data_IF_041133622861
#
_entry.id   IF_041133622861
#
_cell.length_a   1.000
_cell.length_b   1.000
_cell.length_c   1.000
_cell.angle_alpha   90.00
_cell.angle_beta   90.00
_cell.angle_gamma   90.00
#
_symmetry.space_group_name_H-M   'P 1'
#
loop_
_entity.id
_entity.type
_entity.pdbx_description
1 polymer ?
#
# COMPACT_ATOMS: atom_id res chain seq x y z
N UNK A 1 20.97 -55.40 6.67
CA UNK A 1 21.97 -55.15 5.61
C UNK A 1 20.84 -54.96 4.43
N UNK A 2 20.21 -54.00 3.45
CA UNK A 2 20.83 -52.60 3.61
C UNK A 2 19.51 -52.25 2.63
N UNK A 3 18.67 -51.13 3.64
CA UNK A 3 17.54 -50.34 3.02
C UNK A 3 17.94 -49.66 1.99
N UNK A 4 17.11 -49.84 0.62
CA UNK A 4 17.50 -49.41 -0.46
C UNK A 4 17.09 -47.61 -0.27
N UNK A 5 17.50 -47.18 -0.87
CA UNK A 5 17.67 -45.34 -0.93
C UNK A 5 17.02 -45.17 -1.99
N UNK A 6 15.47 -45.13 -2.00
CA UNK A 6 14.80 -44.27 -2.84
C UNK A 6 15.42 -42.65 -2.96
N UNK A 7 15.93 -42.82 -4.15
CA UNK A 7 16.29 -40.81 -4.61
C UNK A 7 15.05 -40.07 -5.20
N UNK A 8 14.00 -39.67 -4.36
CA UNK A 8 12.95 -38.58 -4.82
C UNK A 8 14.04 -37.34 -5.31
N UNK A 9 13.88 -37.47 -6.81
CA UNK A 9 14.22 -36.67 -8.08
C UNK A 9 13.13 -35.41 -7.75
N UNK A 10 13.77 -34.18 -7.66
CA UNK A 10 13.28 -33.14 -8.20
C UNK A 10 12.71 -32.18 -6.48
N UNK A 11 12.85 -32.52 -5.39
CA UNK A 11 12.42 -30.97 -4.46
C UNK A 11 13.01 -29.94 -4.75
N UNK A 12 12.28 -29.15 -5.71
CA UNK A 12 12.97 -27.47 -5.85
C UNK A 12 12.66 -27.13 -4.06
N UNK A 13 13.50 -27.10 -3.12
CA UNK A 13 13.95 -26.53 -2.06
C UNK A 13 13.54 -24.99 -2.64
N UNK A 14 12.20 -24.50 -2.20
CA UNK A 14 11.85 -22.91 -2.15
C UNK A 14 12.57 -22.65 -0.72
N UNK A 15 13.66 -22.18 -0.65
CA UNK A 15 14.21 -21.09 0.29
C UNK A 15 13.55 -20.19 0.55
N UNK A 16 12.72 -19.84 1.58
CA UNK A 16 12.02 -18.88 1.72
C UNK A 16 13.16 -17.51 2.32
N UNK A 17 13.21 -16.92 1.46
CA UNK A 17 14.72 -15.90 2.10
C UNK A 17 13.80 -15.19 3.62
N UNK A 18 14.55 -14.84 4.20
CA UNK A 18 13.97 -13.82 5.31
C UNK A 18 13.70 -12.18 4.76
N UNK A 19 12.78 -12.16 5.41
CA UNK A 19 12.33 -10.67 5.44
C UNK A 19 13.62 -9.29 4.92
N UNK A 20 14.38 -9.37 6.07
CA UNK A 20 15.73 -8.64 5.82
C UNK A 20 16.71 -9.12 4.78
N UNK A 21 16.92 -10.61 4.06
CA UNK A 21 17.12 -10.71 2.79
C UNK A 21 16.74 -10.41 1.52
N UNK A 22 15.22 -10.43 1.43
CA UNK A 22 14.45 -10.07 0.47
C UNK A 22 14.23 -8.37 0.14
N UNK A 23 14.33 -7.40 1.75
CA UNK A 23 14.62 -6.05 1.60
C UNK A 23 16.12 -5.44 1.22
N UNK A 24 17.33 -6.63 1.48
CA UNK A 24 18.72 -6.18 1.39
C UNK A 24 18.74 -6.06 -0.14
N UNK A 25 18.19 -6.88 -0.94
CA UNK A 25 18.02 -7.43 -2.20
C UNK A 25 17.48 -6.63 -2.91
N UNK A 26 16.52 -6.08 -2.21
CA UNK A 26 15.47 -5.07 -3.40
C UNK A 26 15.98 -3.97 -3.14
N UNK A 27 16.39 -3.87 -1.84
CA UNK A 27 17.25 -2.27 -2.19
C UNK A 27 18.88 -1.98 -2.93
N UNK A 28 18.79 -2.87 -3.62
CA UNK A 28 20.07 -3.07 -4.63
C UNK A 28 19.95 -3.13 -6.19
N UNK A 29 18.21 -2.83 -6.32
CA UNK A 29 18.00 -3.10 -7.79
C UNK A 29 17.66 -1.27 -7.90
N UNK A 30 17.47 -1.20 -9.26
CA UNK A 30 17.20 0.67 -9.41
C UNK A 30 16.45 0.91 -9.16
N UNK A 31 15.58 2.08 -9.42
CA UNK A 31 14.83 3.01 -8.80
C UNK A 31 13.44 2.37 -9.42
N UNK A 32 13.54 2.03 -10.79
CA UNK A 32 12.12 1.60 -11.63
C UNK A 32 12.00 0.38 -11.18
N UNK A 33 12.86 -0.94 -10.59
CA UNK A 33 12.59 -2.02 -10.60
C UNK A 33 12.10 -2.19 -8.81
N UNK A 34 12.76 -1.06 -8.34
CA UNK A 34 12.31 -1.00 -6.76
C UNK A 34 10.43 -0.21 -6.80
N UNK A 35 10.60 0.68 -7.60
CA UNK A 35 8.95 0.54 -7.38
C UNK A 35 8.31 -0.04 -7.82
N UNK A 36 8.53 -1.02 -9.03
CA UNK A 36 7.55 -2.46 -9.18
C UNK A 36 7.88 -3.07 -8.42
N UNK A 37 8.21 -3.72 -7.82
CA UNK A 37 8.33 -4.67 -6.25
C UNK A 37 7.46 -3.95 -5.12
N UNK A 38 7.40 -2.51 -4.90
CA UNK A 38 6.42 -2.23 -4.04
C UNK A 38 5.54 -1.72 -4.33
N UNK A 39 4.86 -1.54 -5.89
CA UNK A 39 3.64 -1.75 -6.59
C UNK A 39 2.75 -3.11 -6.33
N UNK A 40 3.69 -3.98 -6.60
CA UNK A 40 3.13 -5.17 -6.58
C UNK A 40 2.79 -6.10 -5.45
N UNK A 41 3.88 -5.65 -3.90
CA UNK A 41 3.77 -5.92 -2.97
C UNK A 41 2.32 -5.25 -2.00
N UNK A 42 2.53 -4.35 -2.45
CA UNK A 42 0.92 -2.93 -1.58
C UNK A 42 0.07 -3.44 -2.57
N UNK A 43 -0.33 -4.30 -3.58
CA UNK A 43 -1.51 -4.78 -4.04
C UNK A 43 -1.56 -6.25 -3.64
N UNK A 44 -0.63 -6.72 -3.35
CA UNK A 44 -1.09 -8.27 -2.52
C UNK A 44 -1.06 -7.86 -0.98
N UNK A 45 -1.13 -6.54 -0.25
CA UNK A 45 -1.91 -6.69 0.74
C UNK A 45 -2.83 -5.58 0.54
N UNK A 46 -3.89 -5.76 -0.77
CA UNK A 46 -5.35 -5.51 -0.91
C UNK A 46 -6.51 -6.77 -0.81
N UNK A 47 -5.87 -7.40 -0.31
CA UNK A 47 -6.35 -9.07 -0.07
C UNK A 47 -6.66 -9.46 1.03
N UNK A 48 -7.44 -9.09 1.71
CA UNK A 48 -8.70 -9.89 2.92
C UNK A 48 -9.33 -8.83 3.22
N UNK A 49 -10.63 -9.04 3.20
CA UNK A 49 -11.66 -8.60 4.64
C UNK A 49 -11.53 -7.29 5.02
N UNK A 50 -10.50 -6.65 5.44
CA UNK A 50 -10.94 -5.33 5.96
C UNK A 50 -11.09 -4.10 4.69
N UNK A 51 -11.27 -4.36 3.31
CA UNK A 51 -11.81 -3.68 2.19
C UNK A 51 -13.50 -3.75 2.36
N UNK A 52 -14.47 -4.49 2.92
CA UNK A 52 -15.54 -4.22 2.79
C UNK A 52 -16.44 -3.38 3.51
N UNK A 53 -16.07 -3.05 4.86
CA UNK A 53 -16.63 -1.99 5.09
C UNK A 53 -15.73 -0.64 4.69
N UNK A 54 -14.72 -0.55 4.27
CA UNK A 54 -14.08 0.78 4.02
C UNK A 54 -14.53 1.53 2.43
N UNK A 55 -15.46 0.74 1.95
CA UNK A 55 -16.34 1.58 0.56
C UNK A 55 -17.50 1.93 1.18
N UNK A 56 -18.14 0.98 2.54
CA UNK A 56 -19.25 1.50 2.62
C UNK A 56 -18.90 2.63 4.04
N UNK A 57 -18.20 3.09 4.49
CA UNK A 57 -17.40 3.81 5.45
C UNK A 57 -17.43 5.09 4.48
N UNK A 58 -16.28 5.15 3.09
CA UNK A 58 -16.23 6.42 2.40
C UNK A 58 -17.84 6.73 1.54
N UNK A 59 -18.32 6.10 1.49
CA UNK A 59 -19.66 6.16 1.10
C UNK A 59 -20.65 7.30 2.05
N UNK A 60 -20.38 6.76 3.31
CA UNK A 60 -21.02 7.38 4.49
C UNK A 60 -20.19 8.72 4.19
N UNK A 61 -19.21 8.94 4.68
CA UNK A 61 -18.49 10.10 4.63
C UNK A 61 -18.89 11.24 3.41
N UNK A 62 -18.94 10.47 2.14
CA UNK A 62 -19.36 11.29 1.27
C UNK A 62 -20.11 11.64 0.93
N UNK A 63 -21.86 10.93 1.41
CA UNK A 63 -22.96 11.10 2.12
C UNK A 63 -22.72 12.61 2.80
N UNK A 64 -22.56 12.28 4.16
CA UNK A 64 -22.11 13.22 5.26
C UNK A 64 -21.72 14.41 4.46
N UNK A 65 -20.75 14.79 3.74
CA UNK A 65 -20.34 15.68 3.27
C UNK A 65 -20.77 16.52 2.59
N UNK A 66 -21.75 15.65 1.65
CA UNK A 66 -22.52 16.41 0.31
C UNK A 66 -23.43 17.04 1.16
N UNK A 67 -24.42 16.87 2.41
CA UNK A 67 -25.37 16.99 3.86
C UNK A 67 -24.57 18.46 3.87
N UNK A 68 -23.45 18.25 4.31
CA UNK A 68 -22.79 19.74 5.18
C UNK A 68 -23.00 20.59 4.30
N UNK A 69 -22.78 20.39 2.88
CA UNK A 69 -22.48 21.49 1.78
C UNK A 69 -23.60 21.81 1.27
N UNK A 70 -25.17 21.00 1.30
CA UNK A 70 -26.25 21.42 0.48
C UNK A 70 -26.35 22.20 2.12
N UNK A 71 -26.36 21.64 3.50
CA UNK A 71 -27.16 22.50 4.61
C UNK A 71 -26.26 24.05 4.78
N UNK A 72 -24.52 23.97 4.17
CA UNK A 72 -24.21 25.19 4.61
C UNK A 72 -23.80 25.02 5.99
N UNK A 73 -23.39 23.92 6.64
CA UNK A 73 -22.67 23.40 7.68
C UNK A 73 -21.51 23.81 8.20
N UNK A 74 -20.56 24.16 6.96
CA UNK A 74 -19.43 23.86 6.09
C UNK A 74 -18.40 25.18 5.48
N UNK A 75 -17.87 25.28 6.12
CA UNK A 75 -17.05 26.56 5.64
C UNK A 75 -16.13 26.14 4.31
N UNK A 76 -16.61 26.54 3.40
CA UNK A 76 -16.27 26.47 1.55
C UNK A 76 -14.80 27.12 1.90
N UNK A 77 -13.92 26.83 1.12
CA UNK A 77 -12.68 26.86 0.26
C UNK A 77 -12.69 27.40 -1.32
N UNK A 78 -12.34 28.14 -1.65
CA UNK A 78 -11.53 27.92 -3.29
C UNK A 78 -10.98 26.78 -3.78
N UNK A 79 -11.14 26.02 -4.75
CA UNK A 79 -10.24 25.36 -5.10
C UNK A 79 -8.63 25.35 -5.07
N UNK A 80 -8.23 26.54 -5.44
CA UNK A 80 -7.23 27.14 -5.55
C UNK A 80 -6.59 27.25 -4.02
N UNK A 81 -6.95 27.66 -3.01
CA UNK A 81 -6.80 27.41 -1.67
C UNK A 81 -6.80 26.02 -1.01
N UNK A 82 -7.58 25.33 -1.57
CA UNK A 82 -7.55 23.73 -1.13
C UNK A 82 -6.29 22.84 -1.84
N UNK A 83 -6.00 23.10 -2.93
CA UNK A 83 -4.21 23.30 -3.57
C UNK A 83 -3.40 23.37 -3.13
N UNK A 84 -3.37 24.74 -2.46
CA UNK A 84 -2.43 25.41 -2.12
C UNK A 84 -2.17 24.44 -0.42
N UNK A 85 -2.87 24.47 0.34
CA UNK A 85 -2.70 24.03 1.79
C UNK A 85 -2.35 22.00 1.51
N UNK A 86 -3.26 21.49 0.59
CA UNK A 86 -2.58 20.06 0.26
C UNK A 86 -1.07 20.10 -0.28
N UNK A 87 -0.42 21.23 -0.75
CA UNK A 87 1.17 21.49 -1.48
C UNK A 87 1.80 21.18 0.12
N UNK A 88 1.50 22.57 0.72
CA UNK A 88 2.11 23.25 1.50
C UNK A 88 2.65 21.95 2.89
N UNK A 89 1.05 20.98 2.49
CA UNK A 89 0.94 19.78 3.92
C UNK A 89 2.29 18.78 3.21
N UNK A 90 1.93 18.27 1.93
CA UNK A 90 2.57 17.57 1.42
C UNK A 90 4.59 18.20 1.40
N UNK A 91 5.18 19.66 1.45
CA UNK A 91 6.60 19.48 1.38
C UNK A 91 6.02 19.82 3.01
N UNK A 92 5.43 19.99 3.70
CA UNK A 92 6.54 19.95 5.28
C UNK A 92 6.39 18.18 5.73
N UNK A 93 5.45 17.63 5.23
CA UNK A 93 5.62 16.00 5.09
C UNK A 93 6.86 15.73 4.77
N UNK A 94 7.43 15.98 3.89
CA UNK A 94 8.66 15.47 2.53
C UNK A 94 10.08 16.46 3.82
N UNK A 95 9.68 17.62 4.36
CA UNK A 95 10.98 17.97 5.66
C UNK A 95 11.40 17.39 6.85
N UNK A 96 10.12 16.83 6.93
CA UNK A 96 9.81 15.94 8.21
C UNK A 96 10.52 14.36 7.69
N UNK A 97 10.68 13.91 7.04
CA UNK A 97 11.22 12.67 6.50
C UNK A 97 12.67 12.50 6.32
#
# INVERSE_FOLDING_TARGET
>A
MARERRACEGARLVLMATVDEVLTDALRLSREERARIAHELLLSLDESSEAQDAEADWTRELAHRAQEVIDGTVELVSFEEAQKRLKERLERMRRQR
#
